data_IF_305648341991
#
_entry.id   IF_305648341991
#
_cell.length_a   1.000
_cell.length_b   1.000
_cell.length_c   1.000
_cell.angle_alpha   90.00
_cell.angle_beta   90.00
_cell.angle_gamma   90.00
#
_symmetry.space_group_name_H-M   'P 1'
#
loop_
_entity.id
_entity.type
_entity.pdbx_description
1 polymer ?
#
# COMPACT_ATOMS: atom_id res chain seq x y z
N UNK A 1 -37.00 18.46 -11.19
CA UNK A 1 -36.72 19.41 -12.85
C UNK A 1 -35.79 21.06 -12.20
N UNK A 2 -34.45 21.06 -12.36
CA UNK A 2 -34.01 21.93 -12.81
C UNK A 2 -32.47 21.47 -13.88
N UNK A 3 -32.05 21.28 -14.60
CA UNK A 3 -31.33 20.75 -15.40
C UNK A 3 -29.79 21.06 -14.79
N UNK A 4 -28.66 19.94 -15.62
CA UNK A 4 -27.27 20.15 -15.12
C UNK A 4 -26.54 21.22 -16.24
N UNK A 5 -25.70 22.32 -15.36
CA UNK A 5 -24.93 23.38 -15.57
C UNK A 5 -24.12 22.71 -16.82
N UNK A 6 -23.90 23.20 -17.64
CA UNK A 6 -22.78 23.34 -18.78
C UNK A 6 -21.90 23.97 -18.10
N UNK A 7 -20.82 22.92 -18.45
CA UNK A 7 -19.33 22.95 -18.12
C UNK A 7 -19.04 24.09 -19.80
N UNK A 8 -18.52 25.34 -19.16
CA UNK A 8 -17.86 26.08 -20.17
C UNK A 8 -16.43 25.95 -20.15
N UNK A 9 -15.91 24.71 -21.11
CA UNK A 9 -14.13 24.59 -20.86
C UNK A 9 -13.22 25.71 -21.71
N UNK A 10 -13.44 26.50 -21.02
CA UNK A 10 -12.25 27.99 -20.93
C UNK A 10 -11.55 27.80 -19.86
N UNK A 11 -10.10 26.69 -20.33
CA UNK A 11 -8.73 27.80 -19.37
C UNK A 11 -8.08 28.41 -19.55
N UNK A 12 -8.21 29.07 -18.72
CA UNK A 12 -7.69 30.69 -19.07
C UNK A 12 -6.41 30.21 -18.89
N UNK A 13 -5.13 30.73 -20.10
CA UNK A 13 -3.71 30.64 -19.91
C UNK A 13 -3.32 31.32 -18.77
N UNK A 14 -2.30 30.58 -17.96
CA UNK A 14 -2.15 30.91 -16.90
C UNK A 14 -0.46 32.23 -17.22
N UNK A 15 -0.52 33.00 -15.98
CA UNK A 15 0.48 34.06 -15.99
C UNK A 15 2.17 33.82 -16.52
N UNK A 16 3.16 34.52 -16.97
CA UNK A 16 4.44 34.21 -17.48
C UNK A 16 4.80 33.71 -15.89
N UNK A 17 5.05 33.26 -15.87
CA UNK A 17 5.75 32.65 -14.36
C UNK A 17 5.16 31.03 -13.61
N UNK A 18 4.44 30.44 -13.95
CA UNK A 18 4.00 29.30 -13.50
C UNK A 18 4.80 28.33 -14.13
N UNK A 19 5.53 27.21 -13.47
CA UNK A 19 6.14 25.91 -13.91
C UNK A 19 5.04 25.01 -14.57
N UNK A 20 5.43 24.49 -15.49
CA UNK A 20 4.41 23.22 -16.09
C UNK A 20 4.01 22.80 -14.73
N UNK A 21 2.47 23.05 -14.47
CA UNK A 21 2.39 21.72 -13.23
C UNK A 21 2.07 19.78 -14.36
N UNK A 22 3.32 19.17 -13.93
CA UNK A 22 3.16 17.81 -13.73
C UNK A 22 1.56 17.30 -13.58
N UNK A 23 0.39 16.29 -13.98
CA UNK A 23 -0.48 16.11 -12.84
C UNK A 23 0.23 14.89 -12.08
N UNK A 24 -0.36 15.05 -11.09
CA UNK A 24 -0.02 13.71 -9.94
C UNK A 24 0.19 12.62 -10.61
N UNK A 25 0.50 11.64 -10.21
CA UNK A 25 0.39 10.07 -10.89
C UNK A 25 -0.92 9.81 -10.56
N UNK A 26 -1.81 9.29 -11.45
CA UNK A 26 -2.98 8.45 -11.07
C UNK A 26 -2.71 7.40 -9.68
N UNK A 27 -3.94 7.69 -9.03
CA UNK A 27 -3.54 6.07 -7.76
C UNK A 27 -3.84 5.21 -8.54
N UNK A 28 -3.02 3.94 -7.82
CA UNK A 28 -2.92 2.25 -8.40
C UNK A 28 -4.64 2.08 -8.32
N UNK A 29 -4.97 1.09 -9.02
CA UNK A 29 -6.69 1.16 -9.18
C UNK A 29 -6.97 -0.51 -7.82
N UNK A 30 -6.10 -0.65 -7.63
CA UNK A 30 -5.97 -1.16 -6.04
C UNK A 30 -6.59 -0.29 -4.44
N UNK A 31 -6.34 1.13 -5.05
CA UNK A 31 -6.46 1.97 -4.07
C UNK A 31 -7.91 2.22 -3.90
N UNK A 32 -8.94 1.57 -4.71
CA UNK A 32 -10.45 1.76 -5.17
C UNK A 32 -11.57 0.47 -4.23
N UNK A 33 -10.80 -0.25 -3.69
CA UNK A 33 -11.28 -1.60 -3.65
C UNK A 33 -11.28 -2.79 -3.74
N UNK A 34 -12.16 -4.20 -3.65
CA UNK A 34 -11.63 -5.35 -4.26
C UNK A 34 -11.94 -5.11 -5.54
N UNK A 35 -10.62 -5.98 -6.40
CA UNK A 35 -10.65 -6.39 -7.60
C UNK A 35 -11.83 -7.25 -7.63
N UNK A 36 -12.73 -6.94 -9.13
CA UNK A 36 -13.08 -8.07 -9.52
C UNK A 36 -12.45 -9.26 -10.61
N UNK A 37 -13.31 -10.49 -9.67
CA UNK A 37 -12.05 -11.77 -10.45
C UNK A 37 -12.24 -11.73 -11.94
N UNK A 38 -11.15 -11.65 -12.53
CA UNK A 38 -10.52 -11.74 -13.92
C UNK A 38 -10.89 -13.43 -14.32
N UNK A 39 -11.77 -13.85 -15.39
CA UNK A 39 -12.09 -15.07 -15.96
C UNK A 39 -10.59 -15.15 -15.95
N UNK A 40 -10.38 -17.22 -15.80
CA UNK A 40 -9.13 -17.16 -16.24
C UNK A 40 -8.84 -17.22 -18.17
N UNK A 41 -7.63 -17.28 -18.14
CA UNK A 41 -7.08 -17.62 -19.42
C UNK A 41 -6.80 -18.47 -20.06
N UNK A 42 -7.23 -18.86 -20.87
CA UNK A 42 -6.76 -20.24 -21.92
C UNK A 42 -5.43 -20.72 -21.62
N UNK A 43 -5.51 -21.48 -21.20
CA UNK A 43 -4.62 -22.64 -21.51
C UNK A 43 -4.01 -23.13 -22.45
N UNK A 44 -3.14 -22.84 -22.89
CA UNK A 44 -2.59 -23.51 -24.34
C UNK A 44 -2.00 -24.76 -23.79
N UNK A 45 -2.09 -25.70 -24.58
CA UNK A 45 -1.29 -27.17 -24.09
C UNK A 45 -0.17 -27.28 -24.69
N UNK A 46 1.03 -27.54 -23.75
CA UNK A 46 2.12 -28.32 -24.74
C UNK A 46 2.05 -29.94 -24.76
N UNK A 47 1.63 -29.81 -26.18
CA UNK A 47 1.65 -31.37 -26.49
C UNK A 47 2.05 -31.18 -28.03
N UNK A 48 3.46 -31.75 -28.35
CA UNK A 48 3.88 -32.72 -29.04
C UNK A 48 5.12 -32.51 -29.59
N UNK A 49 6.49 -33.43 -29.39
CA UNK A 49 7.31 -33.49 -30.05
C UNK A 49 8.51 -34.19 -28.58
N UNK A 50 9.40 -34.94 -28.14
CA UNK A 50 10.20 -35.62 -28.55
C UNK A 50 11.22 -35.37 -28.17
N UNK A 51 12.28 -35.48 -27.22
CA UNK A 51 12.62 -36.71 -26.65
C UNK A 51 13.72 -36.91 -26.27
N UNK A 52 14.10 -37.17 -24.96
CA UNK A 52 15.48 -37.52 -24.72
C UNK A 52 16.72 -38.15 -25.28
N UNK A 53 17.79 -37.78 -25.86
CA UNK A 53 19.32 -38.11 -26.26
C UNK A 53 19.95 -37.69 -25.51
N UNK A 54 20.60 -38.75 -24.45
CA UNK A 54 21.91 -38.83 -23.46
C UNK A 54 23.11 -38.28 -24.34
N UNK A 55 23.97 -37.26 -23.43
CA UNK A 55 25.10 -36.75 -23.95
C UNK A 55 26.36 -37.16 -24.05
N UNK A 56 27.29 -37.77 -25.11
CA UNK A 56 28.51 -38.30 -24.89
C UNK A 56 29.38 -36.89 -25.30
N UNK A 57 30.26 -36.47 -24.84
CA UNK A 57 31.76 -36.47 -24.76
C UNK A 57 32.50 -35.79 -25.73
N UNK A 58 32.87 -34.52 -26.05
CA UNK A 58 33.54 -34.04 -27.35
C UNK A 58 34.87 -35.00 -27.32
N UNK A 59 35.07 -35.14 -28.82
CA UNK A 59 36.59 -34.89 -29.09
C UNK A 59 37.35 -33.87 -30.28
N UNK A 60 38.60 -33.90 -30.32
CA UNK A 60 39.22 -32.65 -30.59
C UNK A 60 39.16 -32.43 -32.08
N UNK A 61 39.43 -30.95 -32.45
CA UNK A 61 39.29 -30.22 -34.00
C UNK A 61 39.86 -31.17 -34.91
N UNK A 62 39.69 -31.13 -35.92
CA UNK A 62 40.26 -30.62 -37.29
C UNK A 62 39.77 -30.04 -38.04
N UNK A 63 40.23 -29.31 -39.16
CA UNK A 63 39.76 -28.00 -39.37
C UNK A 63 38.40 -28.24 -40.70
N UNK A 64 37.45 -28.68 -40.50
CA UNK A 64 35.84 -28.38 -41.09
C UNK A 64 36.20 -26.34 -42.64
N UNK A 65 36.68 -27.35 -43.47
CA UNK A 65 36.78 -25.72 -44.69
C UNK A 65 34.58 -25.56 -44.82
N UNK A 66 35.34 -24.42 -44.91
CA UNK A 66 33.88 -23.31 -45.29
C UNK A 66 32.95 -24.08 -46.24
N UNK A 67 32.02 -24.23 -45.86
CA UNK A 67 30.46 -24.83 -46.80
C UNK A 67 30.42 -23.84 -47.95
N UNK A 68 30.56 -23.94 -49.58
CA UNK A 68 30.10 -22.88 -50.47
C UNK A 68 29.04 -22.86 -49.73
N UNK A 69 28.57 -21.48 -49.52
CA UNK A 69 27.65 -20.51 -49.38
C UNK A 69 26.38 -21.20 -50.88
N UNK A 70 25.30 -21.95 -50.59
CA UNK A 70 24.27 -22.48 -51.40
C UNK A 70 23.89 -20.77 -52.00
N UNK A 71 23.28 -20.41 -53.36
CA UNK A 71 22.82 -18.89 -53.44
C UNK A 71 22.06 -19.17 -53.43
N UNK A 72 21.58 -17.52 -52.31
CA UNK A 72 20.40 -17.17 -51.78
C UNK A 72 19.40 -17.06 -53.12
N UNK A 73 18.07 -17.96 -52.67
CA UNK A 73 17.06 -17.67 -53.67
C UNK A 73 16.58 -16.04 -54.36
N UNK A 74 16.96 -16.21 -55.82
CA UNK A 74 16.95 -15.04 -56.10
C UNK A 74 15.35 -14.35 -55.65
N UNK A 75 15.84 -12.99 -55.14
CA UNK A 75 14.08 -12.02 -55.03
C UNK A 75 13.33 -12.90 -55.45
N UNK A 76 12.69 -12.91 -55.21
CA UNK A 76 11.21 -13.11 -55.54
C UNK A 76 10.71 -11.42 -56.49
N UNK A 77 10.32 -11.95 -58.01
CA UNK A 77 10.23 -10.90 -58.75
C UNK A 77 8.91 -9.86 -57.96
N UNK A 78 9.56 -8.87 -57.62
CA UNK A 78 8.84 -7.92 -57.09
C UNK A 78 7.21 -7.94 -57.11
N UNK A 79 6.29 -7.29 -56.19
CA UNK A 79 4.84 -7.92 -56.87
C UNK A 79 4.30 -7.02 -57.63
N UNK A 80 3.25 -7.44 -58.95
CA UNK A 80 2.71 -6.52 -59.92
C UNK A 80 2.59 -5.19 -59.21
N UNK A 81 2.77 -4.27 -59.45
CA UNK A 81 1.78 -3.04 -59.49
C UNK A 81 0.24 -2.96 -58.88
N UNK A 82 -0.52 -4.30 -59.64
CA UNK A 82 -2.14 -4.37 -59.52
C UNK A 82 -1.97 -4.88 -58.12
N UNK A 83 -1.52 -6.03 -57.65
CA UNK A 83 -1.23 -6.64 -56.43
C UNK A 83 -1.22 -5.52 -55.32
N UNK A 84 -0.10 -5.11 -55.56
CA UNK A 84 0.61 -3.99 -54.68
C UNK A 84 -0.83 -2.51 -54.15
N UNK A 85 -1.36 -2.22 -55.20
CA UNK A 85 -2.64 -1.60 -55.18
C UNK A 85 -3.81 -2.32 -54.50
N UNK A 86 -4.27 -3.51 -54.76
CA UNK A 86 -5.11 -3.88 -54.08
C UNK A 86 -4.88 -4.39 -52.30
N UNK A 87 -3.23 -4.23 -52.12
CA UNK A 87 -3.06 -4.22 -50.92
C UNK A 87 -2.83 -3.38 -50.27
N UNK A 88 -3.70 -1.96 -50.83
CA UNK A 88 -3.68 -0.62 -50.43
C UNK A 88 -4.18 -0.12 -48.71
N UNK A 89 -5.87 -1.23 -49.25
CA UNK A 89 -6.92 -1.47 -48.07
C UNK A 89 -6.71 -1.84 -47.02
N UNK A 90 -6.18 -2.97 -47.08
CA UNK A 90 -5.75 -3.86 -46.10
C UNK A 90 -4.54 -3.29 -45.47
N UNK A 91 -3.07 -2.92 -45.88
CA UNK A 91 -2.53 -1.55 -45.42
C UNK A 91 -2.81 -0.77 -44.66
N UNK A 92 -4.33 -0.10 -45.08
CA UNK A 92 -4.64 1.02 -44.48
C UNK A 92 -5.44 0.63 -42.95
N UNK A 93 -5.43 -0.42 -42.91
CA UNK A 93 -6.08 -0.95 -42.15
C UNK A 93 -5.19 -2.28 -41.10
N UNK A 94 -3.93 -1.80 -41.57
CA UNK A 94 -3.16 -2.57 -40.59
C UNK A 94 -3.11 -4.19 -40.39
N UNK A 95 -3.90 -5.06 -41.49
CA UNK A 95 -4.24 -6.25 -41.62
C UNK A 95 -3.22 -6.78 -42.67
N UNK A 96 -2.59 -6.55 -43.06
CA UNK A 96 -1.48 -6.63 -43.95
C UNK A 96 -0.10 -7.86 -43.33
N UNK A 97 0.30 -8.63 -43.83
CA UNK A 97 1.62 -9.40 -42.85
C UNK A 97 2.74 -8.63 -43.11
N UNK A 98 4.08 -8.92 -42.38
CA UNK A 98 4.73 -8.13 -42.61
C UNK A 98 5.93 -8.20 -43.93
N UNK A 99 5.66 -9.01 -44.48
CA UNK A 99 6.16 -9.15 -45.59
C UNK A 99 5.39 -8.14 -46.58
N UNK A 100 3.99 -8.48 -46.96
CA UNK A 100 3.20 -7.28 -47.36
C UNK A 100 3.30 -5.68 -47.18
N UNK A 101 3.52 -5.29 -46.26
CA UNK A 101 3.30 -4.35 -45.24
C UNK A 101 5.03 -3.63 -45.88
N UNK A 102 5.79 -4.29 -45.91
CA UNK A 102 7.22 -3.56 -46.40
C UNK A 102 7.11 -3.53 -48.30
N UNK A 103 6.84 -4.87 -48.66
CA UNK A 103 6.50 -4.71 -50.12
C UNK A 103 5.36 -3.36 -50.44
N UNK A 104 4.67 -3.13 -49.95
CA UNK A 104 3.35 -2.03 -50.02
C UNK A 104 4.25 -0.95 -49.90
N UNK A 105 5.42 -0.54 -48.55
CA UNK A 105 5.68 0.81 -48.30
C UNK A 105 6.71 1.30 -49.09
N UNK A 106 7.52 -0.12 -49.76
CA UNK A 106 8.39 0.31 -50.90
C UNK A 106 7.38 0.85 -52.60
N UNK A 107 6.59 0.04 -52.64
CA UNK A 107 5.99 0.90 -53.88
C UNK A 107 5.18 2.10 -53.83
N UNK A 108 5.07 2.65 -52.14
CA UNK A 108 4.69 3.63 -52.10
C UNK A 108 5.73 5.25 -52.24
N UNK A 109 6.86 4.45 -52.33
CA UNK A 109 7.70 5.59 -52.54
C UNK A 109 8.01 5.77 -53.98
N UNK A 110 7.92 4.97 -54.93
CA UNK A 110 8.08 4.40 -56.24
C UNK A 110 6.65 5.00 -57.01
N UNK A 111 5.55 5.31 -56.52
CA UNK A 111 4.58 5.26 -57.27
C UNK A 111 3.23 6.55 -56.54
N UNK A 112 3.24 8.08 -57.37
CA UNK A 112 2.49 9.20 -56.53
C UNK A 112 1.16 8.85 -56.69
N UNK A 113 1.09 8.06 -57.45
CA UNK A 113 -0.68 7.72 -57.42
C UNK A 113 -1.33 6.89 -56.23
N UNK A 114 -0.54 6.04 -55.61
CA UNK A 114 -0.48 4.80 -54.57
C UNK A 114 -0.63 5.53 -53.49
N UNK A 115 0.62 6.60 -53.62
CA UNK A 115 0.67 6.96 -52.10
C UNK A 115 -0.52 7.89 -51.65
N UNK A 116 -0.97 8.55 -52.90
CA UNK A 116 -2.26 9.53 -52.82
C UNK A 116 -3.23 8.57 -52.42
N UNK A 117 -3.58 7.16 -52.90
CA UNK A 117 -4.69 6.45 -52.79
C UNK A 117 -4.57 5.89 -51.24
N UNK A 118 -3.29 5.79 -50.81
CA UNK A 118 -2.91 4.84 -49.05
C UNK A 118 -3.11 6.09 -48.09
N UNK A 119 -3.43 7.36 -48.50
CA UNK A 119 -3.24 8.58 -47.70
C UNK A 119 -4.52 8.90 -47.57
N UNK A 120 -5.39 9.00 -48.63
CA UNK A 120 -7.10 8.83 -49.11
C UNK A 120 -7.64 7.78 -47.60
N UNK A 121 -6.92 6.24 -47.81
CA UNK A 121 -7.48 5.10 -47.28
C UNK A 121 -7.07 5.02 -45.94
N UNK A 122 -5.95 5.74 -45.01
CA UNK A 122 -6.05 6.04 -44.12
C UNK A 122 -6.47 7.11 -43.68
N UNK A 123 -6.96 8.14 -44.31
CA UNK A 123 -7.65 9.43 -44.04
C UNK A 123 -9.39 9.08 -43.63
N UNK A 124 -10.12 7.72 -44.19
CA UNK A 124 -11.13 7.51 -44.26
C UNK A 124 -11.43 6.31 -43.24
N UNK A 125 -9.78 5.79 -42.85
CA UNK A 125 -10.14 4.47 -41.73
C UNK A 125 -10.28 5.27 -40.21
N UNK A 126 -9.76 6.62 -39.98
CA UNK A 126 -10.08 7.68 -38.88
C UNK A 126 -11.74 7.70 -38.57
N UNK A 127 -11.71 7.43 -39.80
CA UNK A 127 -13.76 8.12 -40.08
C UNK A 127 -14.32 6.60 -39.67
N UNK A 128 -13.70 5.86 -39.27
CA UNK A 128 -14.79 4.62 -39.37
C UNK A 128 -14.29 3.81 -37.94
N UNK A 129 -13.18 4.27 -37.48
CA UNK A 129 -13.26 3.77 -35.58
C UNK A 129 -13.70 5.02 -35.35
N UNK A 130 -14.84 4.55 -33.95
CA UNK A 130 -14.87 5.22 -33.05
C UNK A 130 -13.52 5.88 -32.75
N UNK A 131 -13.30 6.94 -31.86
CA UNK A 131 -12.37 7.74 -30.99
C UNK A 131 -12.44 6.79 -29.94
N UNK A 132 -11.62 6.01 -30.02
CA UNK A 132 -10.88 4.85 -28.60
C UNK A 132 -10.46 5.98 -27.99
N UNK A 133 -10.94 5.27 -27.00
CA UNK A 133 -9.99 6.73 -25.40
C UNK A 133 -8.93 6.02 -25.32
N UNK A 134 -8.04 7.22 -25.01
CA UNK A 134 -6.57 7.13 -25.23
C UNK A 134 -6.74 7.15 -23.61
N UNK A 135 -7.32 6.72 -22.76
CA UNK A 135 -7.10 6.50 -21.49
C UNK A 135 -6.79 4.99 -21.74
N UNK A 136 -5.66 4.72 -21.22
CA UNK A 136 -4.92 3.45 -20.45
C UNK A 136 -5.60 2.86 -19.37
N UNK A 137 -5.92 1.70 -19.82
CA UNK A 137 -6.49 0.73 -18.49
C UNK A 137 -5.81 0.97 -16.76
N UNK A 138 -6.31 1.62 -16.19
CA UNK A 138 -6.30 1.43 -14.34
C UNK A 138 -5.20 0.99 -14.13
N UNK A 139 -5.45 -0.68 -14.15
CA UNK A 139 -4.88 -1.53 -14.41
C UNK A 139 -3.63 -2.03 -14.73
N UNK A 140 -3.64 -0.90 -16.18
CA UNK A 140 -2.19 -1.23 -16.85
C UNK A 140 -0.87 -1.01 -16.17
N UNK A 141 -1.05 -0.12 -15.12
CA UNK A 141 0.18 0.01 -14.20
C UNK A 141 0.66 -1.22 -13.35
N UNK A 142 0.06 -1.40 -12.94
CA UNK A 142 -0.26 -2.58 -11.55
C UNK A 142 0.33 -3.96 -12.42
N UNK A 143 -0.92 -4.41 -13.48
CA UNK A 143 -0.32 -5.84 -14.22
C UNK A 143 1.40 -5.49 -14.84
N UNK A 144 1.60 -4.43 -15.64
CA UNK A 144 2.97 -4.26 -15.84
C UNK A 144 4.18 -4.30 -14.80
N UNK A 145 3.82 -3.61 -13.59
CA UNK A 145 4.85 -4.21 -12.17
C UNK A 145 5.00 -5.70 -11.80
N UNK A 146 4.10 -5.49 -11.88
CA UNK A 146 3.44 -7.34 -11.52
C UNK A 146 4.28 -8.37 -12.63
N UNK A 147 3.94 -8.07 -13.53
CA UNK A 147 4.87 -8.72 -14.73
C UNK A 147 6.49 -8.35 -14.44
N UNK A 148 6.73 -7.40 -14.38
CA UNK A 148 8.15 -7.06 -14.58
C UNK A 148 8.65 -7.65 -12.92
N UNK A 149 7.89 -7.39 -11.86
CA UNK A 149 8.86 -7.83 -10.43
C UNK A 149 8.75 -9.48 -10.32
N UNK A 150 7.41 -10.00 -11.26
CA UNK A 150 7.75 -11.46 -11.33
C UNK A 150 8.54 -12.13 -12.30
N UNK A 151 9.08 -11.59 -13.39
CA UNK A 151 10.15 -11.76 -14.02
C UNK A 151 11.51 -11.36 -13.38
N UNK A 152 11.74 -10.62 -12.39
CA UNK A 152 13.08 -10.36 -11.76
C UNK A 152 12.69 -9.94 -10.29
N UNK A 153 12.63 -11.01 -9.87
CA UNK A 153 12.01 -11.10 -8.38
C UNK A 153 12.97 -10.79 -7.47
N UNK A 154 12.83 -9.58 -6.03
CA UNK A 154 13.83 -9.43 -5.21
C UNK A 154 14.76 -10.09 -4.90
N UNK A 155 15.88 -10.37 -4.68
CA UNK A 155 16.82 -11.79 -4.26
C UNK A 155 16.55 -11.61 -2.96
N UNK A 156 16.75 -10.84 -1.89
CA UNK A 156 15.75 -11.10 -0.64
C UNK A 156 14.76 -10.12 -0.52
N UNK A 157 13.57 -10.64 -0.42
CA UNK A 157 12.02 -10.34 -0.37
C UNK A 157 11.95 -9.62 1.28
N UNK A 158 11.63 -8.69 1.01
CA UNK A 158 10.78 -7.86 2.28
C UNK A 158 9.64 -8.97 2.86
N UNK A 159 9.02 -9.35 4.07
CA UNK A 159 8.25 -9.78 4.77
C UNK A 159 7.10 -9.46 4.30
N UNK A 160 6.07 -10.35 4.16
CA UNK A 160 5.01 -9.51 3.84
C UNK A 160 4.54 -9.08 4.99
N UNK A 161 3.94 -9.20 6.74
CA UNK A 161 3.51 -8.65 7.18
C UNK A 161 4.40 -7.46 7.90
N UNK A 162 5.89 -7.42 6.91
CA UNK A 162 6.35 -6.09 7.39
C UNK A 162 6.72 -4.95 6.02
N UNK A 163 5.81 -5.35 5.08
CA UNK A 163 5.41 -4.49 4.18
C UNK A 163 4.49 -3.16 4.08
N UNK A 164 3.96 -3.20 4.88
CA UNK A 164 3.07 -2.13 5.61
C UNK A 164 3.87 -0.85 6.26
N UNK A 165 5.15 -1.41 7.15
CA UNK A 165 5.86 -0.88 8.01
C UNK A 165 6.83 -0.13 6.84
N UNK A 166 7.33 -0.87 5.75
CA UNK A 166 8.41 0.02 4.99
C UNK A 166 7.72 0.73 3.97
N UNK A 167 6.14 0.62 3.60
CA UNK A 167 5.89 1.42 2.90
C UNK A 167 5.31 2.91 3.25
N UNK A 168 4.84 2.69 4.58
CA UNK A 168 4.99 3.94 5.48
C UNK A 168 5.50 4.64 5.75
N UNK A 169 7.13 3.86 6.22
CA UNK A 169 8.30 4.82 6.26
C UNK A 169 9.05 5.25 5.46
N UNK A 170 9.02 4.33 4.13
CA UNK A 170 9.34 5.44 2.58
C UNK A 170 8.57 6.67 2.15
N UNK A 171 6.84 6.47 2.75
CA UNK A 171 6.20 7.72 2.29
C UNK A 171 6.39 8.91 3.35
N UNK A 172 6.64 8.54 4.56
CA UNK A 172 6.98 9.44 5.26
C UNK A 172 8.45 10.25 5.01
N UNK A 173 9.12 9.29 4.87
CA UNK A 173 10.85 9.57 4.23
C UNK A 173 11.02 10.62 3.49
N UNK A 174 9.46 10.25 2.06
CA UNK A 174 9.88 11.58 1.00
C UNK A 174 9.33 12.98 1.35
N UNK A 175 8.04 12.28 2.14
CA UNK A 175 7.60 14.31 2.59
C UNK A 175 8.56 14.37 3.41
N UNK A 176 9.30 14.47 4.75
CA UNK A 176 10.39 14.68 5.24
C UNK A 176 11.40 15.18 4.25
N UNK A 177 11.88 14.64 3.14
CA UNK A 177 13.20 15.29 2.39
C UNK A 177 12.45 16.97 1.42
N UNK A 178 11.20 16.86 1.77
CA UNK A 178 10.63 17.55 0.71
C UNK A 178 10.68 18.91 1.51
N UNK A 179 11.11 18.95 3.50
CA UNK A 179 10.74 20.09 4.44
C UNK A 179 11.78 20.45 4.33
N UNK A 180 12.03 21.83 4.38
CA UNK A 180 13.01 22.65 4.80
C UNK A 180 12.87 22.74 6.70
N UNK A 181 14.08 23.80 7.10
CA UNK A 181 14.27 23.96 8.70
C UNK A 181 13.39 24.29 9.42
N UNK A 182 12.57 25.16 8.83
CA UNK A 182 11.06 25.97 9.41
C UNK A 182 10.10 25.31 9.98
N UNK A 183 9.78 24.15 8.74
CA UNK A 183 8.52 23.12 9.00
C UNK A 183 8.95 22.17 10.00
N UNK A 184 10.36 21.69 9.76
CA UNK A 184 11.23 20.53 11.19
C UNK A 184 10.35 21.47 12.08
N UNK A 185 10.63 22.62 12.68
CA UNK A 185 10.10 23.09 13.89
C UNK A 185 8.40 23.57 14.11
N UNK A 186 7.65 23.12 12.95
CA UNK A 186 6.04 23.14 12.99
C UNK A 186 5.72 23.25 14.28
N UNK A 187 4.61 23.48 14.95
CA UNK A 187 3.91 22.66 16.11
C UNK A 187 2.82 21.75 15.73
N UNK A 188 3.05 20.72 16.26
CA UNK A 188 1.88 19.43 15.68
C UNK A 188 1.35 18.87 16.95
N UNK A 189 0.36 18.93 16.87
CA UNK A 189 -1.08 18.71 18.13
C UNK A 189 -0.57 16.90 18.33
N UNK A 190 -0.33 16.32 19.01
CA UNK A 190 -0.69 14.73 19.00
C UNK A 190 -2.09 14.61 19.86
N UNK A 191 -3.08 13.77 19.11
CA UNK A 191 -3.93 13.17 20.10
C UNK A 191 -3.82 11.89 20.41
N UNK A 192 -4.51 11.17 21.93
CA UNK A 192 -4.62 9.71 21.84
C UNK A 192 -5.75 9.78 22.95
N UNK A 193 -6.59 8.70 23.35
CA UNK A 193 -7.46 8.70 24.19
C UNK A 193 -6.52 7.70 25.68
N UNK A 194 -7.02 8.59 27.07
CA UNK A 194 -6.64 7.55 28.27
C UNK A 194 -8.06 8.03 29.55
N UNK A 195 -8.29 6.81 29.72
CA UNK A 195 -9.48 6.51 30.64
C UNK A 195 -10.86 6.71 29.46
N UNK A 196 -11.43 8.02 30.13
CA UNK A 196 -12.47 7.97 29.48
C UNK A 196 -12.53 9.72 28.49
N UNK A 197 -11.46 10.00 28.43
CA UNK A 197 -11.39 11.35 27.98
C UNK A 197 -9.71 11.56 26.84
N UNK A 198 -10.48 11.81 25.81
CA UNK A 198 -9.09 12.49 24.87
C UNK A 198 -8.27 13.48 25.68
N UNK A 199 -6.55 13.35 25.58
CA UNK A 199 -5.43 13.76 25.95
C UNK A 199 -4.91 14.48 24.62
N UNK A 200 -4.38 15.24 24.64
CA UNK A 200 -3.30 15.95 23.61
C UNK A 200 -2.05 16.83 24.38
N UNK A 201 -1.30 16.76 23.46
CA UNK A 201 0.28 17.37 23.56
C UNK A 201 0.87 17.53 22.59
N UNK A 202 1.33 19.54 22.55
CA UNK A 202 1.82 20.17 21.63
C UNK A 202 3.36 19.53 22.02
N UNK A 203 4.24 19.21 20.40
CA UNK A 203 5.12 19.03 19.95
C UNK A 203 6.10 19.59 19.00
N UNK A 204 6.65 19.51 18.00
CA UNK A 204 7.58 19.86 16.74
C UNK A 204 7.39 18.41 15.70
N UNK A 205 7.61 18.61 14.95
CA UNK A 205 7.93 17.65 13.62
C UNK A 205 8.99 16.90 13.98
N UNK A 206 9.88 17.36 14.58
CA UNK A 206 11.42 16.78 15.13
C UNK A 206 10.58 16.13 16.35
N UNK A 207 9.87 16.76 17.14
CA UNK A 207 9.44 15.64 18.49
C UNK A 207 8.46 14.62 18.06
N UNK A 208 8.05 14.55 16.81
CA UNK A 208 7.36 13.34 16.53
C UNK A 208 7.98 12.51 15.91
N UNK A 209 9.38 12.78 15.01
CA UNK A 209 10.38 11.66 14.71
C UNK A 209 11.26 10.99 15.58
N UNK A 210 11.45 11.73 16.98
CA UNK A 210 11.88 11.58 18.07
C UNK A 210 11.16 10.39 18.67
N UNK A 211 9.94 10.53 18.91
CA UNK A 211 8.61 9.68 19.11
C UNK A 211 8.70 8.44 18.61
N UNK A 212 8.31 8.74 17.44
CA UNK A 212 8.46 7.13 16.55
C UNK A 212 9.74 6.26 16.56
N UNK A 213 10.84 6.83 16.31
CA UNK A 213 12.38 6.55 16.77
C UNK A 213 12.26 5.84 18.02
N UNK A 214 11.89 6.42 19.06
CA UNK A 214 11.92 5.51 20.53
C UNK A 214 11.36 4.73 20.95
N UNK A 215 9.95 5.17 20.44
CA UNK A 215 8.89 3.76 20.02
C UNK A 215 9.80 2.30 19.30
N UNK A 216 9.60 2.48 18.01
CA UNK A 216 10.31 1.78 16.96
C UNK A 216 11.80 1.31 17.49
N UNK A 217 12.21 1.45 18.74
CA UNK A 217 13.39 1.08 19.45
C UNK A 217 12.83 0.09 20.11
N UNK A 218 11.88 -0.33 20.58
CA UNK A 218 11.22 -1.54 21.13
C UNK A 218 11.51 -2.55 20.36
N UNK A 219 11.01 -2.56 18.94
CA UNK A 219 11.39 -3.26 17.63
C UNK A 219 12.41 -3.90 17.69
N UNK A 220 13.67 -2.59 17.50
CA UNK A 220 14.60 -2.86 17.44
C UNK A 220 15.19 -3.78 18.38
N UNK A 221 15.60 -3.33 19.62
CA UNK A 221 15.93 -4.15 20.74
C UNK A 221 15.33 -5.58 20.88
N UNK A 222 14.35 -5.74 20.40
CA UNK A 222 13.67 -7.22 20.21
C UNK A 222 14.36 -8.03 19.17
N UNK A 223 14.73 -7.60 18.57
CA UNK A 223 15.25 -7.75 16.68
C UNK A 223 17.08 -8.12 17.37
N UNK A 224 17.49 -7.90 18.60
CA UNK A 224 18.74 -7.55 18.86
C UNK A 224 19.46 -6.40 18.31
N UNK A 225 19.05 -5.30 17.74
CA UNK A 225 19.69 -4.22 17.24
C UNK A 225 19.61 -3.45 18.32
N UNK A 226 20.70 -2.29 18.20
CA UNK A 226 20.97 -1.18 18.89
C UNK A 226 19.86 -0.64 19.28
N UNK A 227 19.74 -0.53 20.89
CA UNK A 227 18.48 0.95 21.36
C UNK A 227 18.94 1.92 20.78
N UNK A 228 17.68 2.77 19.88
CA UNK A 228 18.25 4.67 19.81
C UNK A 228 18.76 4.90 20.37
N UNK A 229 17.73 4.70 21.83
CA UNK A 229 18.21 5.49 22.59
C UNK A 229 19.57 5.70 23.80
N UNK A 230 20.00 4.50 23.17
CA UNK A 230 21.31 4.14 23.60
C UNK A 230 21.25 3.84 25.37
N UNK A 231 22.68 4.38 26.20
CA UNK A 231 22.85 4.52 27.83
C UNK A 231 21.56 5.35 28.19
N UNK A 232 21.04 6.32 27.69
CA UNK A 232 19.24 6.90 27.81
C UNK A 232 18.28 6.19 28.06
N UNK A 233 18.40 4.72 27.44
CA UNK A 233 17.30 4.01 27.44
C UNK A 233 16.69 3.59 29.06
N UNK A 234 15.69 3.65 29.16
CA UNK A 234 14.61 4.02 31.10
C UNK A 234 14.87 2.36 31.59
N UNK A 235 15.79 1.99 32.70
CA UNK A 235 15.69 1.02 32.85
C UNK A 235 14.15 0.51 33.50
N UNK A 236 14.20 -0.80 33.46
CA UNK A 236 12.99 -1.56 33.87
C UNK A 236 12.18 -2.27 31.82
N UNK A 237 10.67 -2.47 32.84
CA UNK A 237 9.44 -2.93 31.19
C UNK A 237 9.45 -2.01 30.44
N UNK A 238 9.88 -2.21 28.90
CA UNK A 238 9.55 -1.00 28.03
C UNK A 238 8.35 -0.41 28.01
N UNK A 239 8.63 0.66 27.86
CA UNK A 239 7.16 1.54 27.72
C UNK A 239 6.97 2.43 26.90
N UNK A 240 6.26 3.02 25.93
CA UNK A 240 6.18 3.77 24.99
C UNK A 240 6.43 5.42 25.54
N UNK A 241 5.42 5.60 26.09
CA UNK A 241 5.36 6.74 26.43
C UNK A 241 6.83 7.37 27.63
N UNK A 242 7.24 6.48 28.30
CA UNK A 242 8.17 6.40 29.07
C UNK A 242 9.31 6.72 28.45
N UNK A 243 9.92 6.01 27.17
CA UNK A 243 10.78 6.41 26.16
C UNK A 243 10.19 7.20 25.56
N UNK A 244 9.31 7.98 24.81
CA UNK A 244 8.73 8.93 24.10
C UNK A 244 9.75 10.30 25.17
N UNK A 245 9.04 10.76 26.76
CA UNK A 245 9.40 11.66 27.31
C UNK A 245 10.82 11.34 27.58
N UNK A 246 11.63 10.50 27.90
CA UNK A 246 13.30 10.07 27.84
C UNK A 246 13.95 11.08 26.94
N UNK A 247 13.23 10.36 25.72
CA UNK A 247 13.86 11.16 24.52
C UNK A 247 13.90 12.99 24.19
N UNK A 248 12.57 13.31 24.08
CA UNK A 248 12.19 14.63 24.53
C UNK A 248 12.59 15.34 25.48
N UNK A 249 12.99 15.09 26.74
CA UNK A 249 13.40 15.67 27.93
C UNK A 249 15.48 15.69 27.82
N UNK A 250 15.85 15.03 26.52
CA UNK A 250 17.03 15.06 26.33
C UNK A 250 17.53 15.67 25.14
N UNK A 251 16.57 16.57 24.10
CA UNK A 251 16.85 17.22 23.41
C UNK A 251 17.38 18.04 23.76
N UNK A 252 17.93 18.81 22.83
CA UNK A 252 18.96 20.00 23.32
C UNK A 252 17.99 21.02 21.90
N UNK A 253 17.35 22.80 22.73
CA UNK A 253 16.94 23.28 21.58
C UNK A 253 17.64 23.97 21.07
N UNK A 254 18.80 23.51 21.45
CA UNK A 254 20.18 24.85 20.52
C UNK A 254 20.36 23.64 19.29
N UNK A 255 20.26 22.72 19.12
CA UNK A 255 20.11 21.16 18.16
C UNK A 255 19.03 21.16 17.04
N UNK A 256 19.73 21.06 15.71
CA UNK A 256 19.34 21.13 14.45
C UNK A 256 17.71 20.66 14.40
N UNK A 257 16.59 21.05 13.89
CA UNK A 257 15.62 19.92 14.32
C UNK A 257 15.91 18.53 12.93
N UNK A 258 16.51 18.70 12.35
CA UNK A 258 16.96 17.70 11.29
C UNK A 258 18.18 16.32 11.85
N UNK A 259 18.53 16.68 12.93
CA UNK A 259 19.23 15.48 13.73
C UNK A 259 18.29 14.27 13.82
N UNK A 260 17.52 14.43 13.96
CA UNK A 260 16.81 13.08 13.80
C UNK A 260 16.35 12.71 12.71
N UNK A 261 16.26 13.00 11.65
CA UNK A 261 15.91 12.16 10.69
C UNK A 261 16.52 11.22 9.87
N UNK A 262 18.34 11.25 9.62
CA UNK A 262 18.81 10.11 9.58
C UNK A 262 19.02 8.74 10.62
N UNK A 263 19.01 9.10 11.96
CA UNK A 263 19.13 8.00 13.03
C UNK A 263 17.50 7.32 12.46
N UNK A 264 16.29 8.14 12.77
CA UNK A 264 15.17 7.66 12.57
C UNK A 264 15.19 6.48 11.07
N UNK A 265 15.47 7.02 9.64
CA UNK A 265 16.04 6.66 8.67
C UNK A 265 16.58 5.32 8.63
N UNK A 266 17.80 5.12 9.29
CA UNK A 266 18.81 4.10 9.34
C UNK A 266 18.26 3.32 10.52
N UNK A 267 17.43 3.57 11.61
CA UNK A 267 16.55 2.36 12.13
C UNK A 267 15.55 1.87 11.10
N UNK A 268 14.65 2.57 10.58
CA UNK A 268 14.12 2.17 9.35
C UNK A 268 14.28 0.99 8.92
N UNK A 269 15.19 1.21 8.13
CA UNK A 269 16.31 0.76 7.15
C UNK A 269 16.80 -0.71 8.22
N UNK A 270 17.75 -0.50 9.09
CA UNK A 270 18.26 -1.95 9.79
C UNK A 270 17.17 -2.56 10.43
N UNK A 271 15.86 -2.37 10.40
CA UNK A 271 14.48 -2.82 10.98
C UNK A 271 14.24 -3.94 9.48
N UNK A 272 13.51 -2.71 8.70
CA UNK A 272 13.47 -4.06 7.62
C UNK A 272 14.92 -5.33 7.06
N UNK A 273 15.61 -4.60 6.88
CA UNK A 273 16.81 -5.26 6.41
C UNK A 273 17.19 -6.59 7.50
N UNK A 274 16.77 -6.18 9.05
CA UNK A 274 16.97 -7.40 10.10
C UNK A 274 15.87 -8.86 9.59
N UNK A 275 14.30 -7.94 9.42
CA UNK A 275 13.38 -9.00 9.34
C UNK A 275 13.78 -9.84 8.02
N UNK A 276 14.42 -8.88 7.13
CA UNK A 276 14.13 -9.52 5.54
C UNK A 276 15.32 -10.65 5.45
N UNK A 277 16.83 -10.63 6.22
CA UNK A 277 17.58 -11.85 6.57
C UNK A 277 16.80 -12.71 7.62
N UNK A 278 16.22 -12.42 8.60
CA UNK A 278 15.50 -13.57 9.32
C UNK A 278 15.05 -14.21 8.87
N UNK A 279 15.28 -16.12 9.87
CA UNK A 279 14.10 -16.60 9.03
C UNK A 279 12.46 -16.42 9.45
N UNK A 280 11.61 -17.18 8.99
CA UNK A 280 10.28 -17.07 9.50
C UNK A 280 9.64 -17.21 10.55
N UNK A 281 10.66 -17.40 11.74
CA UNK A 281 10.45 -17.67 13.15
C UNK A 281 10.11 -16.57 13.71
N UNK A 282 11.53 -15.47 13.34
CA UNK A 282 11.09 -14.38 14.02
C UNK A 282 9.82 -13.41 14.06
N UNK A 283 8.97 -14.08 13.86
CA UNK A 283 7.49 -13.43 13.01
C UNK A 283 6.57 -13.35 14.57
N UNK A 284 7.43 -14.47 15.73
CA UNK A 284 6.45 -14.28 16.68
C UNK A 284 6.92 -14.35 17.94
N UNK A 285 8.46 -13.59 17.65
CA UNK A 285 9.22 -13.19 18.64
C UNK A 285 8.04 -11.74 19.61
N UNK A 286 8.35 -12.01 20.61
CA UNK A 286 7.82 -11.01 21.86
C UNK A 286 7.92 -9.79 21.81
N UNK A 287 7.45 -8.75 21.83
CA UNK A 287 7.94 -7.07 21.61
C UNK A 287 6.71 -6.77 22.35
N UNK A 288 7.68 -6.64 24.22
CA UNK A 288 7.01 -5.66 24.90
C UNK A 288 6.97 -4.48 24.71
N UNK A 289 5.12 -3.58 25.35
CA UNK A 289 4.70 -2.77 24.99
C UNK A 289 4.92 -1.91 26.57
N UNK A 290 5.17 -2.28 27.57
CA UNK A 290 4.63 -2.00 29.01
C UNK A 290 3.64 -3.07 29.19
N UNK A 291 2.65 -2.76 29.57
CA UNK A 291 1.48 -3.80 30.24
C UNK A 291 0.86 -4.71 29.31
N UNK A 292 1.28 -4.68 28.13
CA UNK A 292 1.00 -6.13 27.07
C UNK A 292 2.18 -6.14 25.84
N UNK A 293 2.16 -7.23 25.34
CA UNK A 293 2.98 -7.72 24.22
C UNK A 293 2.51 -8.33 22.83
N UNK A 294 3.11 -8.15 21.55
CA UNK A 294 2.79 -7.99 20.27
C UNK A 294 3.63 -9.17 19.96
N UNK A 295 3.19 -10.19 18.80
CA UNK A 295 4.09 -11.10 18.22
C UNK A 295 4.86 -9.95 17.18
N UNK A 296 5.97 -10.13 16.75
CA UNK A 296 6.75 -8.88 16.49
C UNK A 296 6.14 -8.48 14.42
N UNK A 297 5.26 -9.80 14.04
CA UNK A 297 4.68 -9.43 12.98
C UNK A 297 3.50 -8.55 13.56
N UNK A 298 2.72 -8.15 14.28
CA UNK A 298 1.82 -7.67 15.02
C UNK A 298 2.48 -6.12 15.15
N UNK A 299 3.65 -6.26 16.01
CA UNK A 299 4.50 -4.93 16.23
C UNK A 299 4.79 -4.48 15.11
N UNK A 300 5.11 -4.96 13.69
CA UNK A 300 5.62 -4.26 12.64
C UNK A 300 4.18 -3.20 11.96
N UNK A 301 2.83 -4.19 11.72
CA UNK A 301 1.66 -3.50 11.90
C UNK A 301 1.13 -2.33 12.33
N UNK A 302 1.49 -2.83 13.58
CA UNK A 302 0.78 -1.54 14.99
C UNK A 302 1.92 -0.20 14.17
N UNK A 303 3.50 -0.59 14.10
CA UNK A 303 4.35 0.72 13.61
C UNK A 303 4.32 1.25 12.74
N UNK A 304 3.69 0.49 11.68
CA UNK A 304 2.88 1.05 10.50
C UNK A 304 1.72 2.18 10.21
N UNK A 305 0.68 1.41 11.11
CA UNK A 305 -0.21 2.43 11.95
C UNK A 305 0.11 3.74 12.30
N UNK A 306 0.91 3.37 13.42
CA UNK A 306 1.59 4.77 13.65
C UNK A 306 2.31 5.69 13.01
N UNK A 307 3.24 5.16 12.31
CA UNK A 307 3.83 5.99 11.03
C UNK A 307 3.09 6.34 10.70
N UNK A 308 1.78 5.60 9.82
CA UNK A 308 0.50 6.53 8.84
C UNK A 308 0.25 7.79 9.49
N UNK A 309 -0.46 7.31 10.87
CA UNK A 309 -0.98 8.47 11.53
C UNK A 309 -0.70 9.35 11.81
N UNK A 310 1.02 9.60 12.32
CA UNK A 310 1.93 10.59 12.50
C UNK A 310 2.01 11.26 11.56
N UNK A 311 2.11 10.79 10.33
CA UNK A 311 2.95 11.31 9.01
C UNK A 311 1.55 12.49 8.51
N UNK A 312 0.50 11.56 8.98
CA UNK A 312 -0.81 12.60 8.74
C UNK A 312 -0.88 13.81 9.98
N UNK A 313 -0.57 13.53 11.19
CA UNK A 313 -0.21 15.15 11.83
C UNK A 313 0.85 15.95 11.60
N UNK A 314 2.09 15.13 11.32
CA UNK A 314 2.95 16.21 10.51
C UNK A 314 2.80 16.87 9.09
N UNK A 315 1.73 16.18 8.17
CA UNK A 315 1.42 16.18 6.87
C UNK A 315 0.38 17.68 7.26
N UNK A 316 -1.00 17.98 8.59
CA UNK A 316 -1.54 18.47 8.32
C UNK A 316 -1.14 20.18 8.88
N UNK A 317 0.19 20.20 10.03
CA UNK A 317 0.62 20.83 10.79
C UNK A 317 1.72 22.09 9.50
N UNK A 318 2.13 20.92 8.20
CA UNK A 318 2.54 21.61 7.13
C UNK A 318 1.44 22.31 5.82
N UNK A 319 0.69 22.08 6.02
CA UNK A 319 -0.64 22.03 4.80
C UNK A 319 -0.23 21.37 3.82
N UNK A 320 0.10 19.94 3.83
CA UNK A 320 0.81 19.31 2.90
C UNK A 320 -0.44 17.78 2.56
N UNK A 321 -0.88 17.50 1.24
CA UNK A 321 -1.78 16.48 0.92
C UNK A 321 -1.13 15.21 1.20
N UNK A 322 -1.80 14.04 2.18
CA UNK A 322 -1.33 12.74 2.54
C UNK A 322 -2.31 11.38 2.31
N UNK A 323 -1.65 10.51 1.57
CA UNK A 323 -2.75 10.09 1.13
C UNK A 323 -2.78 8.51 2.19
N UNK A 324 -3.83 7.90 2.67
CA UNK A 324 -4.21 6.48 3.31
C UNK A 324 -3.59 5.48 2.35
N UNK A 325 -2.94 4.81 3.25
CA UNK A 325 -2.49 3.30 3.31
C UNK A 325 -3.14 2.65 1.51
N UNK A 326 -2.27 1.86 1.09
CA UNK A 326 -2.77 0.62 0.57
C UNK A 326 -3.73 -0.03 0.77
N UNK A 327 -4.96 -0.44 0.48
CA UNK A 327 -6.55 -1.12 0.57
C UNK A 327 -5.88 -2.04 1.43
N UNK A 328 -4.81 -3.15 1.05
CA UNK A 328 -4.28 -4.09 1.43
C UNK A 328 -3.37 -3.90 2.85
N UNK A 329 -2.53 -2.71 2.98
CA UNK A 329 -2.08 -2.67 4.20
C UNK A 329 -3.01 -2.16 5.03
N UNK A 330 -4.12 -1.19 4.65
CA UNK A 330 -4.80 -0.38 5.47
C UNK A 330 -5.84 -1.90 5.82
N UNK A 331 -6.29 -2.95 5.53
CA UNK A 331 -6.94 -4.43 6.00
C UNK A 331 -5.89 -4.65 6.99
N UNK A 332 -5.02 -5.11 7.23
CA UNK A 332 -3.89 -5.48 7.91
C UNK A 332 -3.59 -4.74 9.42
N UNK A 333 -3.93 -3.97 9.02
CA UNK A 333 -4.06 -2.37 10.36
C UNK A 333 -5.31 -2.50 10.97
N UNK A 334 -6.49 -2.54 9.92
CA UNK A 334 -8.00 -2.69 10.74
C UNK A 334 -7.51 -4.38 11.36
N UNK A 335 -7.41 -5.02 10.73
CA UNK A 335 -7.50 -6.84 11.60
C UNK A 335 -6.79 -6.70 12.85
N UNK A 336 -5.20 -6.22 12.50
CA UNK A 336 -4.68 -5.83 14.15
C UNK A 336 -5.86 -5.41 15.02
N UNK A 337 -6.54 -4.04 14.85
CA UNK A 337 -6.98 -3.04 15.63
C UNK A 337 -8.26 -4.03 16.45
N UNK A 338 -8.82 -4.54 15.45
CA UNK A 338 -9.85 -5.66 16.02
C UNK A 338 -9.59 -6.81 16.17
N UNK A 339 -8.27 -7.47 16.52
CA UNK A 339 -8.01 -9.12 16.50
C UNK A 339 -7.30 -8.07 18.55
N UNK A 340 -6.95 -6.75 18.69
CA UNK A 340 -6.41 -6.35 20.05
C UNK A 340 -8.05 -6.18 20.94
N UNK A 341 -9.37 -5.81 20.24
CA UNK A 341 -10.24 -5.06 21.31
C UNK A 341 -10.63 -5.97 22.18
N UNK A 342 -10.53 -7.56 22.41
CA UNK A 342 -11.22 -8.54 23.13
C UNK A 342 -10.66 -8.20 24.29
N UNK A 343 -9.14 -7.93 24.35
CA UNK A 343 -7.89 -8.02 25.50
C UNK A 343 -8.04 -6.24 25.78
N UNK A 344 -8.42 -5.39 24.73
CA UNK A 344 -8.34 -4.02 25.06
C UNK A 344 -10.10 -3.81 26.43
N UNK A 345 -11.05 -4.89 26.20
CA UNK A 345 -12.21 -4.46 26.54
C UNK A 345 -12.03 -4.97 28.21
N UNK A 346 -11.11 -5.99 27.92
CA UNK A 346 -10.99 -6.85 29.60
C UNK A 346 -10.28 -5.90 30.16
N UNK A 347 -9.02 -5.16 29.74
CA UNK A 347 -8.10 -4.45 30.49
C UNK A 347 -9.08 -3.00 31.05
N UNK A 348 -9.71 -2.59 30.33
CA UNK A 348 -11.04 -1.64 30.68
C UNK A 348 -11.58 -2.17 32.00
N UNK A 349 -12.73 -3.45 31.83
CA UNK A 349 -12.92 -3.75 32.92
C UNK A 349 -12.21 -3.56 34.44
N UNK A 350 -11.22 -4.05 34.35
CA UNK A 350 -9.83 -4.43 35.37
C UNK A 350 -9.93 -3.21 35.71
N UNK A 351 -9.54 -1.72 34.91
CA UNK A 351 -9.66 -0.37 35.44
C UNK A 351 -10.81 -0.06 36.18
N UNK A 352 -12.27 -0.63 35.76
CA UNK A 352 -13.38 0.16 36.09
C UNK A 352 -14.46 0.89 35.07
N UNK A 353 -13.65 1.10 34.22
CA UNK A 353 -14.03 1.70 32.94
C UNK A 353 -14.87 1.22 32.01
N UNK A 354 -15.89 -0.02 32.35
CA UNK A 354 -16.85 -0.94 31.24
C UNK A 354 -17.25 -1.52 32.17
N UNK A 355 -18.23 -2.23 31.49
CA UNK A 355 -19.59 -2.97 32.38
C UNK A 355 -18.72 -4.65 32.60
N UNK A 356 -19.14 -4.96 33.89
CA UNK A 356 -18.94 -6.40 33.87
C UNK A 356 -19.33 -7.19 32.77
N UNK A 357 -18.40 -8.37 33.13
CA UNK A 357 -19.11 -9.35 32.09
C UNK A 357 -19.87 -10.32 31.95
N UNK A 358 -20.57 -10.22 31.07
CA UNK A 358 -22.42 -10.49 30.81
C UNK A 358 -22.76 -12.22 31.32
N UNK A 359 -21.72 -12.99 30.57
CA UNK A 359 -21.53 -14.36 30.46
C UNK A 359 -19.88 -14.87 30.18
N UNK A 360 -19.27 -15.52 31.23
CA UNK A 360 -18.05 -16.28 31.48
C UNK A 360 -18.07 -17.47 29.94
N UNK A 361 -17.46 -17.84 29.26
CA UNK A 361 -17.48 -18.83 28.85
C UNK A 361 -16.04 -19.54 28.97
N UNK A 362 -15.83 -20.66 28.64
CA UNK A 362 -14.54 -21.45 28.68
C UNK A 362 -13.76 -20.88 27.65
N UNK A 363 -12.32 -20.87 27.09
CA UNK A 363 -11.66 -20.88 26.22
C UNK A 363 -11.72 -21.45 24.98
N UNK A 364 -11.76 -20.85 24.22
CA UNK A 364 -12.07 -21.36 22.52
C UNK A 364 -13.88 -21.60 22.44
N UNK A 365 -14.95 -21.57 23.29
CA UNK A 365 -16.12 -21.53 23.22
C UNK A 365 -16.92 -20.21 22.73
N UNK A 366 -17.55 -20.28 22.03
CA UNK A 366 -18.90 -19.12 21.01
C UNK A 366 -19.24 -18.23 22.70
N UNK A 367 -18.86 -16.97 22.62
CA UNK A 367 -19.64 -15.77 23.28
C UNK A 367 -20.64 -15.02 23.00
N UNK A 368 -20.64 -13.81 23.47
CA UNK A 368 -21.56 -12.78 23.23
C UNK A 368 -20.63 -12.58 22.62
N UNK A 369 -20.99 -11.90 21.45
CA UNK A 369 -20.10 -11.55 20.08
C UNK A 369 -20.58 -10.06 19.68
N UNK A 370 -20.11 -9.01 19.50
CA UNK A 370 -20.01 -7.72 18.53
C UNK A 370 -19.86 -7.87 17.03
N UNK A 371 -20.57 -7.63 16.36
CA UNK A 371 -20.10 -7.72 14.65
C UNK A 371 -19.90 -6.15 14.56
N UNK A 372 -18.56 -6.23 14.11
CA UNK A 372 -17.71 -4.86 13.40
C UNK A 372 -17.53 -4.97 11.93
N UNK A 373 -18.04 -4.31 11.50
CA UNK A 373 -18.07 -3.97 9.78
C UNK A 373 -17.47 -2.53 9.85
N UNK A 374 -16.08 -2.79 8.77
CA UNK A 374 -15.74 -1.43 8.56
C UNK A 374 -15.94 -1.38 7.15
N UNK A 375 -16.86 -0.41 6.38
CA UNK A 375 -16.82 0.14 5.07
C UNK A 375 -15.53 0.98 4.35
N UNK A 376 -15.42 0.77 3.13
CA UNK A 376 -14.27 1.50 2.63
C UNK A 376 -13.57 0.41 1.98
N UNK A 377 -12.25 1.22 1.71
CA UNK A 377 -10.68 0.51 1.22
C UNK A 377 -10.12 0.02 2.56
N UNK A 378 -9.88 -1.38 2.41
CA UNK A 378 -9.25 -2.12 3.81
C UNK A 378 -9.89 -2.46 4.86
N UNK A 379 -11.48 -2.29 4.02
CA UNK A 379 -12.55 -2.64 4.98
C UNK A 379 -12.86 -3.89 5.12
N UNK A 380 -14.00 -4.56 5.86
CA UNK A 380 -14.27 -6.17 6.50
C UNK A 380 -14.94 -6.57 7.67
N UNK A 381 -15.31 -7.36 7.75
CA UNK A 381 -16.25 -8.11 9.05
C UNK A 381 -15.23 -8.76 10.09
N UNK A 382 -15.29 -8.37 11.39
CA UNK A 382 -14.94 -8.92 12.17
C UNK A 382 -15.90 -9.31 13.41
N UNK A 383 -16.07 -10.45 14.32
CA UNK A 383 -16.31 -10.60 15.50
C UNK A 383 -15.86 -10.45 16.78
N UNK A 384 -16.08 -9.65 17.50
CA UNK A 384 -15.51 -9.48 18.32
C UNK A 384 -15.77 -10.45 19.72
N UNK A 385 -15.33 -10.87 20.65
CA UNK A 385 -15.47 -11.59 21.31
C UNK A 385 -15.61 -10.49 22.58
N UNK A 386 -17.39 -10.07 23.38
CA UNK A 386 -17.47 -9.35 24.51
C UNK A 386 -17.08 -9.75 25.78
N UNK A 387 -17.29 -10.74 25.98
CA UNK A 387 -17.20 -11.11 27.83
C UNK A 387 -16.03 -12.21 28.47
N UNK A 388 -15.25 -12.15 27.26
CA UNK A 388 -13.83 -12.61 27.56
C UNK A 388 -13.06 -12.99 26.24
N UNK A 389 -12.02 -12.52 26.52
CA UNK A 389 -10.50 -12.21 25.91
C UNK A 389 -10.32 -13.60 24.83
N UNK A 390 -10.54 -15.14 25.30
CA UNK A 390 -10.56 -15.87 25.22
C UNK A 390 -11.41 -17.05 24.38
N UNK A 391 -12.34 -16.18 24.80
CA UNK A 391 -13.64 -16.80 23.90
C UNK A 391 -13.90 -16.26 21.79
N UNK A 392 -14.76 -17.17 21.95
CA UNK A 392 -14.86 -16.79 20.06
C UNK A 392 -16.16 -16.23 19.65
N UNK A 393 -15.65 -15.00 18.95
CA UNK A 393 -16.63 -14.15 18.34
C UNK A 393 -17.53 -15.20 17.11
N UNK A 394 -18.36 -15.01 17.38
CA UNK A 394 -19.58 -15.50 16.27
C UNK A 394 -20.65 -14.91 15.77
N UNK A 395 -20.95 -15.54 14.31
CA UNK A 395 -22.00 -14.74 13.62
C UNK A 395 -23.40 -15.01 14.71
N UNK A 396 -23.89 -16.34 15.25
CA UNK A 396 -24.70 -16.90 15.80
C UNK A 396 -24.83 -16.41 17.07
N UNK A 397 -23.88 -15.95 18.02
CA UNK A 397 -23.62 -14.78 19.04
C UNK A 397 -23.86 -13.46 19.25
N UNK A 398 -24.29 -12.96 17.90
CA UNK A 398 -23.74 -11.44 17.57
C UNK A 398 -25.21 -10.88 18.51
N UNK A 399 -24.96 -9.65 19.49
CA UNK A 399 -26.14 -8.99 20.47
C UNK A 399 -25.93 -7.19 19.54
N UNK A 400 -25.03 -7.12 19.27
CA UNK A 400 -24.34 -5.98 18.50
C UNK A 400 -23.91 -5.85 17.65
N UNK A 401 -24.34 -5.15 16.79
CA UNK A 401 -23.29 -4.71 15.81
C UNK A 401 -22.69 -3.20 15.52
N UNK A 402 -21.81 -2.55 14.64
CA UNK A 402 -21.20 -1.20 14.34
C UNK A 402 -20.80 -1.21 13.21
N UNK A 403 -21.05 -0.38 12.64
CA UNK A 403 -20.79 -0.30 11.00
C UNK A 403 -20.05 1.46 10.74
N UNK A 404 -18.80 1.18 10.18
CA UNK A 404 -18.58 2.45 10.39
C UNK A 404 -17.37 2.86 9.17
N UNK A 405 -16.69 3.82 8.34
CA UNK A 405 -16.05 3.62 7.34
C UNK A 405 -14.54 3.40 7.50
N UNK A 406 -13.49 2.67 7.20
CA UNK A 406 -12.11 2.51 7.08
C UNK A 406 -11.81 3.67 8.10
N UNK A 407 -11.45 4.88 7.41
CA UNK A 407 -10.49 6.31 7.77
C UNK A 407 -11.54 6.94 9.13
N UNK A 408 -12.76 6.50 9.45
CA UNK A 408 -13.51 7.03 10.79
C UNK A 408 -12.79 5.30 11.74
N UNK A 409 -12.48 4.46 11.58
CA UNK A 409 -12.37 3.49 12.32
C UNK A 409 -10.82 4.04 12.74
N UNK A 410 -10.26 4.23 11.88
CA UNK A 410 -8.79 4.52 12.30
C UNK A 410 -8.76 5.43 13.12
N UNK A 411 -9.18 6.78 12.60
CA UNK A 411 -9.17 8.04 13.48
C UNK A 411 -9.54 7.67 15.00
N UNK A 412 -10.64 6.87 14.96
CA UNK A 412 -11.05 6.46 16.56
C UNK A 412 -10.41 5.88 16.90
N UNK A 413 -9.53 4.63 16.59
CA UNK A 413 -8.48 3.87 17.03
C UNK A 413 -7.07 4.73 17.82
N UNK A 414 -6.72 5.66 16.41
CA UNK A 414 -5.61 6.72 17.17
C UNK A 414 -6.16 7.68 17.98
N UNK A 415 -7.67 7.81 18.64
CA UNK A 415 -8.04 8.44 19.66
C UNK A 415 -8.25 10.07 19.29
N UNK A 416 -7.93 10.60 17.95
CA UNK A 416 -8.16 11.76 17.04
C UNK A 416 -9.78 11.54 17.39
N UNK A 417 -10.71 11.32 17.56
CA UNK A 417 -11.86 11.44 17.57
C UNK A 417 -12.57 10.68 18.97
N UNK A 418 -12.87 11.48 19.60
CA UNK A 418 -14.18 10.80 20.92
C UNK A 418 -15.09 9.02 20.45
N UNK A 419 -15.03 8.71 20.92
CA UNK A 419 -16.31 7.33 20.86
C UNK A 419 -17.21 7.85 20.76
N UNK A 420 -17.99 8.93 21.33
CA UNK A 420 -19.17 9.61 21.55
C UNK A 420 -19.45 10.53 19.79
N UNK A 421 -18.30 10.73 19.21
CA UNK A 421 -18.45 11.99 18.13
C UNK A 421 -18.14 10.73 16.60
N UNK A 422 -17.60 9.70 17.09
CA UNK A 422 -17.61 9.06 15.86
C UNK A 422 -18.94 8.75 14.88
N UNK A 423 -18.84 8.34 13.45
CA UNK A 423 -19.50 8.69 12.99
C UNK A 423 -19.98 7.13 12.34
N UNK A 424 -20.54 6.12 13.45
CA UNK A 424 -20.64 4.80 13.20
C UNK A 424 -22.34 4.40 13.06
N UNK A 425 -22.76 3.75 12.18
CA UNK A 425 -24.01 3.11 12.27
C UNK A 425 -23.94 1.85 14.03
N UNK A 426 -25.15 2.27 14.30
CA UNK A 426 -25.08 1.39 15.82
C UNK A 426 -26.50 0.43 15.81
N UNK A 427 -26.33 -0.63 16.21
CA UNK A 427 -27.85 -1.43 16.15
C UNK A 427 -27.44 -2.78 17.74
N UNK A 428 -28.13 -2.92 18.46
CA UNK A 428 -28.24 -3.59 18.97
C UNK A 428 -28.32 -3.43 20.39
N UNK A 429 -27.41 -3.89 21.63
CA UNK A 429 -26.99 -3.54 23.18
C UNK A 429 -26.35 -2.68 22.95
N UNK A 430 -27.01 -1.28 23.43
CA UNK A 430 -25.87 -0.29 23.51
C UNK A 430 -24.93 0.09 24.40
N UNK A 431 -24.71 -0.98 25.67
CA UNK A 431 -23.78 -0.80 26.66
C UNK A 431 -22.67 -1.76 25.95
N UNK A 432 -22.97 -2.56 24.89
CA UNK A 432 -22.21 -3.77 24.41
C UNK A 432 -21.15 -2.62 23.45
N UNK A 433 -22.12 -1.52 22.67
CA UNK A 433 -21.19 -0.99 21.32
C UNK A 433 -20.81 0.41 21.81
N UNK A 434 -20.97 0.74 22.98
CA UNK A 434 -20.54 1.86 23.78
C UNK A 434 -18.96 1.56 24.45
N UNK A 435 -18.75 0.30 24.86
CA UNK A 435 -17.91 -0.81 25.79
C UNK A 435 -16.80 -0.75 24.81
N UNK A 436 -17.10 -1.17 23.34
CA UNK A 436 -16.18 -1.45 22.10
C UNK A 436 -15.79 -0.37 21.61
N UNK A 437 -16.50 0.94 21.20
CA UNK A 437 -16.15 1.80 20.98
C UNK A 437 -15.05 2.75 21.71
N UNK A 438 -15.26 2.78 23.08
CA UNK A 438 -14.26 3.09 24.03
C UNK A 438 -13.17 2.51 24.03
N UNK A 439 -13.43 0.65 23.54
CA UNK A 439 -11.89 -0.33 23.71
C UNK A 439 -11.20 0.24 22.47
N UNK A 440 -11.88 0.89 21.55
CA UNK A 440 -11.16 1.10 20.45
C UNK A 440 -10.47 2.47 20.29
N UNK A 441 -10.80 3.24 20.62
CA UNK A 441 -10.11 4.58 21.05
C UNK A 441 -8.83 4.20 22.20
N UNK A 442 -8.96 3.74 23.16
CA UNK A 442 -8.07 2.85 24.25
C UNK A 442 -6.76 1.77 23.83
N UNK A 443 -6.92 2.11 22.03
CA UNK A 443 -5.51 1.18 21.80
C UNK A 443 -4.83 2.90 21.61
N UNK A 444 -5.10 3.54 20.97
CA UNK A 444 -4.18 4.83 20.81
C UNK A 444 -3.34 5.00 22.38
N UNK A 445 -2.04 5.48 22.01
CA UNK A 445 -1.30 5.89 22.93
C UNK A 445 0.08 6.71 22.37
N UNK A 446 1.64 7.04 22.82
CA UNK A 446 1.93 7.77 22.78
C UNK A 446 3.64 7.18 23.76
#
# INVERSE_FOLDING_TARGET
MNGPDKWDGRELPGGPGERPRIPSPRSAAEDHGPLPDAPPAPVCDPSSGSGAVDSPREPEAEPVTAPATAPLPLPAPAPPHRILKSLLGAWALSACSAEETAAVEEHLTDCASCADEALRLRGAVGLLHPADSLDLDPLLRSRVLEGCLGRRPARIPVPEWAAPYDAETAKLDALLRDMGEAEWRAPVRLRWFEGERPVERETTVAGVMGHLMAVDGLVATALGLPDPLGTAAPPGTPNPLIRTETLWRAADEEESPLTTHGPWRDQSYALIRQVSFAGGKVAELSVPYGDFSLALRDSFLDRAFECWVHAGDIAEAVDYPYEAPAAGHLHRMVDLAARLLPSALADRRRAGLASPPQRLVEAGAPGRTLHLEVEGNGGGHWYIALDSPAALGTPDRTVAHIALDSAEFCQLAAGHISPEEAAAGQHGERDAIRDVLFATASLSRI
#
